data_IF_887760144873
#
_entry.id   IF_887760144873
#
_cell.length_a   1.000
_cell.length_b   1.000
_cell.length_c   1.000
_cell.angle_alpha   90.00
_cell.angle_beta   90.00
_cell.angle_gamma   90.00
#
_symmetry.space_group_name_H-M   'P 1'
#
loop_
_entity.id
_entity.type
_entity.pdbx_description
1 polymer ?
#
# COMPACT_ATOMS: atom_id res chain seq x y z
N UNK A 1 18.50 -14.52 -22.84
CA UNK A 1 18.72 -15.53 -22.35
C UNK A 1 18.56 -15.27 -20.91
N UNK A 2 18.42 -16.34 -20.19
CA UNK A 2 17.94 -16.74 -18.87
C UNK A 2 18.77 -15.91 -17.94
N UNK A 3 17.66 -14.70 -17.03
CA UNK A 3 18.12 -14.86 -15.72
C UNK A 3 16.37 -14.91 -14.89
N UNK A 4 16.26 -16.05 -14.69
CA UNK A 4 14.99 -16.56 -13.70
C UNK A 4 16.10 -16.29 -13.13
N UNK A 5 16.01 -15.18 -12.54
CA UNK A 5 16.72 -15.27 -10.49
C UNK A 5 15.68 -16.48 -9.87
N UNK A 6 16.09 -17.23 -9.29
CA UNK A 6 15.24 -17.90 -8.63
C UNK A 6 14.91 -17.93 -7.45
N UNK A 7 13.28 -17.50 -7.83
CA UNK A 7 12.30 -16.85 -6.40
C UNK A 7 12.58 -18.27 -5.83
N UNK A 8 13.12 -18.02 -4.30
CA UNK A 8 12.46 -19.06 -3.41
C UNK A 8 11.28 -18.81 -2.15
N UNK A 9 11.03 -20.11 -1.87
CA UNK A 9 10.19 -19.47 -0.89
C UNK A 9 11.03 -18.97 0.52
N UNK A 10 10.91 -18.59 1.87
CA UNK A 10 12.17 -17.95 2.62
C UNK A 10 12.22 -19.55 2.99
N UNK A 11 13.27 -19.89 3.44
CA UNK A 11 13.92 -20.73 3.83
C UNK A 11 13.66 -21.07 5.41
N UNK A 12 13.68 -20.34 5.97
CA UNK A 12 13.19 -20.09 7.62
C UNK A 12 12.25 -18.93 8.04
N UNK A 13 11.64 -19.03 8.47
CA UNK A 13 10.53 -17.90 8.70
C UNK A 13 11.12 -17.42 10.38
N UNK A 14 12.17 -18.15 10.88
CA UNK A 14 12.09 -17.74 12.36
C UNK A 14 14.01 -16.91 12.51
N UNK A 15 14.04 -17.25 11.50
CA UNK A 15 15.84 -16.70 11.54
C UNK A 15 15.75 -15.78 10.39
N UNK A 16 14.81 -15.40 9.48
CA UNK A 16 15.14 -14.83 8.58
C UNK A 16 14.52 -12.86 9.44
N UNK A 17 14.90 -11.97 8.41
CA UNK A 17 15.37 -10.65 8.82
C UNK A 17 13.57 -10.04 8.28
N UNK A 18 13.09 -10.40 7.65
CA UNK A 18 11.63 -10.22 6.87
C UNK A 18 10.65 -10.45 8.03
N UNK A 19 11.09 -11.83 8.89
CA UNK A 19 10.26 -12.16 9.75
C UNK A 19 10.81 -12.02 11.32
N UNK A 20 11.49 -10.94 11.40
CA UNK A 20 11.74 -10.91 12.94
C UNK A 20 10.77 -9.82 13.47
N UNK A 21 10.53 -10.75 14.76
CA UNK A 21 9.48 -9.78 15.99
C UNK A 21 10.39 -8.54 16.25
N UNK A 22 11.20 -8.26 15.98
CA UNK A 22 11.71 -7.03 15.89
C UNK A 22 11.55 -5.86 14.74
N UNK A 23 10.97 -6.53 14.01
CA UNK A 23 10.18 -5.17 13.27
C UNK A 23 9.06 -4.59 13.31
N UNK A 24 9.23 -3.19 13.50
CA UNK A 24 8.32 -2.42 13.28
C UNK A 24 6.74 -2.56 12.64
N UNK A 25 6.36 -3.15 12.12
CA UNK A 25 5.32 -3.79 11.37
C UNK A 25 5.30 -5.47 11.06
N UNK A 26 4.21 -6.08 11.36
CA UNK A 26 3.71 -7.35 11.43
C UNK A 26 4.68 -7.95 10.94
N UNK A 27 5.00 -9.36 10.45
CA UNK A 27 5.59 -10.12 9.61
C UNK A 27 4.80 -10.44 8.60
N UNK A 28 5.13 -10.22 7.48
CA UNK A 28 4.25 -11.06 6.31
C UNK A 28 4.07 -12.78 6.62
N UNK A 29 2.67 -12.66 6.52
CA UNK A 29 2.26 -14.37 6.62
C UNK A 29 2.75 -15.43 5.36
N UNK A 30 3.53 -14.54 4.31
CA UNK A 30 4.40 -15.78 2.92
C UNK A 30 5.30 -14.20 2.18
N UNK A 31 6.69 -14.26 2.45
CA UNK A 31 7.00 -14.02 1.91
C UNK A 31 8.50 -15.05 0.81
N UNK A 32 9.22 -14.48 -0.19
CA UNK A 32 9.83 -15.13 -0.62
C UNK A 32 11.32 -14.19 -0.76
N UNK A 33 12.47 -14.86 -1.37
CA UNK A 33 13.36 -14.20 -1.26
C UNK A 33 14.27 -14.50 -2.88
N UNK A 34 14.47 -12.96 -3.45
CA UNK A 34 15.64 -13.08 -4.40
C UNK A 34 16.65 -13.69 -3.94
N UNK A 35 17.21 -13.96 -5.20
CA UNK A 35 19.47 -14.35 -4.47
C UNK A 35 20.30 -13.07 -4.93
N UNK A 36 19.76 -12.13 -4.95
CA UNK A 36 20.54 -11.46 -4.61
C UNK A 36 20.11 -10.28 -3.34
N UNK A 37 21.22 -9.99 -2.24
CA UNK A 37 20.83 -9.04 -1.30
C UNK A 37 20.26 -7.70 -1.01
N UNK A 38 20.19 -7.22 -2.19
CA UNK A 38 19.55 -5.73 -2.18
C UNK A 38 18.25 -6.12 -2.79
N UNK A 39 17.60 -6.07 -1.64
CA UNK A 39 15.72 -5.97 -1.06
C UNK A 39 15.03 -6.11 -1.86
N UNK A 40 14.38 -7.12 -2.34
CA UNK A 40 12.92 -6.85 -2.58
C UNK A 40 11.91 -8.14 -1.91
N UNK A 41 11.41 -7.45 -0.76
CA UNK A 41 10.86 -8.85 -0.40
C UNK A 41 9.49 -8.43 -0.78
N UNK A 42 8.60 -9.56 -1.18
CA UNK A 42 7.05 -9.77 -1.88
C UNK A 42 6.19 -10.03 -0.31
N UNK A 43 5.31 -8.79 -0.40
CA UNK A 43 4.63 -9.20 0.86
C UNK A 43 2.97 -9.28 0.42
N UNK A 44 2.57 -10.67 0.35
CA UNK A 44 0.88 -10.47 0.29
C UNK A 44 0.34 -10.68 1.02
N UNK A 45 -0.42 -9.60 0.74
CA UNK A 45 -2.65 -10.02 1.48
C UNK A 45 -3.69 -9.58 0.21
N UNK A 46 -4.12 -10.65 0.07
CA UNK A 46 -4.79 -11.25 1.23
C UNK A 46 -3.85 -12.96 0.34
N UNK A 47 -4.40 -13.93 0.84
CA UNK A 47 -4.08 -15.42 0.22
C UNK A 47 -4.11 -15.57 -1.46
N UNK A 48 -3.29 -14.95 -2.26
CA UNK A 48 -3.29 -14.59 -3.62
C UNK A 48 -3.03 -16.10 -3.67
N UNK A 49 -3.91 -16.52 -5.10
CA UNK A 49 -3.09 -17.94 -5.23
C UNK A 49 -2.04 -18.73 -5.75
N UNK A 50 -1.58 -19.68 -5.21
CA UNK A 50 -0.55 -20.26 -5.86
C UNK A 50 0.23 -20.15 -7.69
N UNK A 51 -0.79 -20.41 -8.03
CA UNK A 51 -1.22 -19.88 -9.80
C UNK A 51 -0.76 -19.00 -10.04
N UNK A 52 -0.92 -17.92 -9.47
CA UNK A 52 -0.75 -16.39 -10.04
C UNK A 52 0.67 -16.22 -9.94
N UNK A 53 1.30 -17.06 -9.64
CA UNK A 53 3.36 -17.23 -9.15
C UNK A 53 3.50 -18.04 -10.64
N UNK A 54 3.38 -19.10 -10.68
CA UNK A 54 3.91 -19.85 -11.55
C UNK A 54 3.48 -19.66 -12.47
N UNK A 55 5.53 -19.77 -13.25
CA UNK A 55 5.47 -20.05 -14.78
C UNK A 55 4.76 -20.49 -15.68
N UNK A 56 4.39 -20.10 -16.99
CA UNK A 56 5.03 -19.11 -17.80
C UNK A 56 4.20 -17.75 -17.59
N UNK A 57 2.89 -17.31 -17.05
CA UNK A 57 2.14 -16.02 -16.85
C UNK A 57 1.29 -16.72 -15.88
N UNK A 58 0.94 -15.48 -14.92
CA UNK A 58 -0.22 -15.49 -14.35
C UNK A 58 -1.56 -15.40 -14.99
N UNK A 59 -2.59 -16.47 -15.29
CA UNK A 59 -3.40 -16.12 -15.96
C UNK A 59 -4.89 -14.90 -15.46
N UNK A 60 -3.95 -13.62 -15.92
CA UNK A 60 -4.36 -12.38 -15.87
C UNK A 60 -5.78 -12.66 -15.53
N UNK A 61 -6.69 -13.45 -15.77
CA UNK A 61 -8.21 -13.41 -16.22
C UNK A 61 -8.61 -14.24 -14.60
N UNK A 62 -7.74 -14.18 -13.72
CA UNK A 62 -7.95 -15.02 -12.53
C UNK A 62 -7.43 -13.59 -11.88
N UNK A 63 -7.05 -12.42 -11.93
CA UNK A 63 -6.11 -11.95 -11.43
C UNK A 63 -7.46 -11.13 -10.40
N UNK A 64 -7.38 -11.19 -9.04
CA UNK A 64 -8.19 -10.69 -8.03
C UNK A 64 -8.85 -9.13 -8.72
N UNK A 65 -10.09 -8.34 -8.70
CA UNK A 65 -10.12 -7.19 -9.60
C UNK A 65 -9.76 -6.17 -8.13
N UNK A 66 -9.19 -5.99 -7.25
CA UNK A 66 -8.22 -4.93 -6.74
C UNK A 66 -6.84 -5.31 -7.10
N UNK A 67 -6.27 -6.09 -8.03
CA UNK A 67 -4.74 -6.01 -8.53
C UNK A 67 -4.71 -5.51 -10.14
N UNK A 68 -3.56 -4.91 -10.21
CA UNK A 68 -3.56 -5.57 -12.04
C UNK A 68 -1.58 -5.56 -11.54
N UNK A 69 -1.29 -5.80 -13.03
CA UNK A 69 0.59 -6.14 -13.37
C UNK A 69 0.84 -5.00 -13.44
N UNK A 70 2.17 -4.55 -12.34
CA UNK A 70 3.24 -3.55 -13.14
C UNK A 70 3.33 -3.52 -14.37
N UNK A 71 3.51 -4.49 -15.41
CA UNK A 71 3.40 -4.88 -16.31
C UNK A 71 2.59 -3.59 -17.37
N UNK A 72 1.46 -3.68 -16.79
CA UNK A 72 0.14 -3.42 -17.46
C UNK A 72 -0.09 -1.52 -17.98
N UNK A 73 0.35 -1.39 -19.31
CA UNK A 73 0.85 0.25 -19.51
C UNK A 73 -0.35 0.84 -19.42
N UNK A 74 -1.81 0.23 -19.57
CA UNK A 74 -3.00 0.90 -19.55
C UNK A 74 -3.27 1.70 -18.66
N UNK A 75 -3.08 0.69 -17.50
CA UNK A 75 -3.23 1.18 -16.02
C UNK A 75 -2.34 1.82 -15.09
N UNK A 76 -1.18 2.19 -15.87
CA UNK A 76 0.04 2.43 -15.14
C UNK A 76 0.58 3.59 -15.55
N UNK A 77 1.13 5.08 -15.34
CA UNK A 77 1.99 5.49 -16.17
C UNK A 77 3.00 5.18 -17.11
N UNK A 78 3.31 5.74 -17.87
CA UNK A 78 4.69 5.63 -19.24
C UNK A 78 5.80 6.53 -18.47
N UNK A 79 6.98 6.50 -18.73
CA UNK A 79 7.71 7.30 -18.62
C UNK A 79 7.65 8.85 -18.53
N UNK A 80 8.45 9.33 -17.48
CA UNK A 80 7.63 10.90 -17.43
C UNK A 80 9.13 11.77 -17.06
N UNK A 81 9.43 12.51 -17.27
CA UNK A 81 10.92 13.40 -16.99
C UNK A 81 10.38 13.82 -15.09
N UNK A 82 11.44 13.53 -14.68
CA UNK A 82 11.50 13.37 -13.09
C UNK A 82 10.66 12.80 -12.24
N UNK A 83 9.81 11.74 -12.91
CA UNK A 83 8.72 11.35 -12.62
C UNK A 83 9.48 9.21 -12.69
N UNK A 84 10.00 9.30 -13.33
CA UNK A 84 10.66 7.85 -14.14
C UNK A 84 9.40 6.87 -14.54
N UNK A 85 9.86 5.54 -15.03
CA UNK A 85 8.01 4.84 -15.18
C UNK A 85 7.29 4.19 -14.43
N UNK A 86 6.34 4.33 -14.14
CA UNK A 86 5.68 3.50 -13.32
C UNK A 86 4.98 2.15 -14.12
N UNK A 87 5.69 1.79 -14.88
CA UNK A 87 5.14 0.47 -15.80
C UNK A 87 6.77 -0.32 -15.49
N UNK A 88 6.97 -1.60 -15.10
CA UNK A 88 7.56 -2.34 -15.38
C UNK A 88 7.82 -3.01 -16.78
N UNK A 89 9.26 -3.53 -17.85
CA UNK A 89 9.12 -4.38 -18.94
C UNK A 89 8.38 -5.34 -18.95
N UNK A 90 7.58 -5.22 -20.02
CA UNK A 90 6.47 -7.08 -20.33
C UNK A 90 7.84 -7.74 -19.53
N UNK A 91 9.54 -8.05 -19.99
CA UNK A 91 10.11 -8.78 -19.80
C UNK A 91 10.44 -9.41 -18.89
N UNK A 92 10.16 -8.08 -17.80
CA UNK A 92 10.23 -8.62 -15.91
C UNK A 92 9.45 -9.52 -15.30
N UNK A 93 9.35 -10.45 -15.49
CA UNK A 93 8.29 -11.12 -15.36
C UNK A 93 6.77 -10.79 -14.44
N UNK A 94 5.64 -11.76 -14.34
CA UNK A 94 4.79 -11.08 -13.26
C UNK A 94 4.60 -10.56 -11.83
N UNK A 95 4.81 -9.25 -12.58
CA UNK A 95 5.10 -8.20 -10.35
C UNK A 95 3.33 -7.88 -10.45
N UNK A 96 2.74 -7.99 -9.45
CA UNK A 96 1.49 -7.85 -9.35
C UNK A 96 0.83 -6.72 -8.00
N UNK A 97 0.47 -5.41 -8.39
CA UNK A 97 0.46 -4.20 -7.48
C UNK A 97 -1.25 -4.42 -7.40
N UNK A 98 -1.12 -3.66 -6.18
CA UNK A 98 -2.97 -3.24 -6.20
C UNK A 98 -2.77 -2.20 -6.63
N UNK A 99 -4.26 -1.56 -7.20
CA UNK A 99 -4.82 -0.31 -7.66
C UNK A 99 -4.88 0.35 -6.66
N UNK A 100 -4.27 2.09 -7.53
CA UNK A 100 -4.06 3.01 -6.83
C UNK A 100 -5.41 3.35 -5.27
N UNK A 101 -6.09 2.90 -6.10
CA UNK A 101 -7.65 3.51 -4.64
C UNK A 101 -7.43 2.27 -3.31
N UNK A 102 -6.89 0.98 -3.90
CA UNK A 102 -7.28 0.25 -3.04
C UNK A 102 -6.34 0.21 -2.00
N UNK A 103 -4.73 0.94 -3.14
CA UNK A 103 -3.74 0.88 -1.77
C UNK A 103 -3.99 1.88 -1.27
N UNK A 104 -4.49 3.36 -1.45
CA UNK A 104 -4.97 4.47 -0.31
C UNK A 104 -6.14 3.88 0.62
N UNK A 105 -7.01 3.22 0.32
CA UNK A 105 -7.99 2.86 1.47
C UNK A 105 -7.12 2.29 2.46
N UNK A 106 -6.26 1.16 2.03
CA UNK A 106 -5.55 0.30 2.67
C UNK A 106 -4.87 1.59 4.23
N UNK A 107 -4.02 2.46 3.47
CA UNK A 107 -3.88 3.36 4.10
C UNK A 107 -4.42 3.89 5.03
N UNK A 108 -5.73 4.65 4.39
CA UNK A 108 -6.58 5.47 5.52
C UNK A 108 -6.82 4.37 6.27
N UNK A 109 -7.25 3.07 6.31
CA UNK A 109 -8.14 2.22 6.98
C UNK A 109 -6.48 2.31 8.32
N UNK A 110 -5.44 1.63 7.70
CA UNK A 110 -4.30 1.19 8.74
C UNK A 110 -3.85 2.96 9.69
N UNK A 111 -3.95 3.97 8.70
CA UNK A 111 -3.71 4.97 9.76
C UNK A 111 -4.53 5.11 11.21
N UNK A 112 -6.13 5.24 10.54
CA UNK A 112 -7.13 5.21 11.24
C UNK A 112 -7.00 4.15 12.61
N UNK A 113 -6.86 3.20 12.49
CA UNK A 113 -6.75 2.26 13.49
C UNK A 113 -5.84 2.50 14.21
N UNK A 114 -4.57 2.99 13.77
CA UNK A 114 -2.93 3.05 14.30
C UNK A 114 -2.56 4.18 14.46
N UNK A 115 -3.64 5.53 14.26
CA UNK A 115 -2.97 6.63 14.45
C UNK A 115 -1.86 7.05 15.21
N UNK A 116 -2.01 6.55 16.73
CA UNK A 116 -1.28 7.06 18.24
C UNK A 116 0.25 6.21 17.68
N UNK A 117 0.34 5.50 16.95
CA UNK A 117 1.33 3.96 16.77
C UNK A 117 2.42 4.81 15.53
N UNK A 118 3.55 4.17 15.58
CA UNK A 118 4.00 4.19 14.76
C UNK A 118 3.81 3.86 13.39
N UNK A 119 3.15 3.15 13.31
CA UNK A 119 2.57 1.83 11.41
C UNK A 119 1.77 3.38 11.53
N UNK A 120 1.04 4.02 12.39
CA UNK A 120 0.18 5.25 11.85
C UNK A 120 0.94 6.12 11.31
N UNK A 121 1.81 6.25 12.01
CA UNK A 121 3.38 7.64 11.44
C UNK A 121 3.44 7.44 10.18
N UNK A 122 3.72 5.84 9.79
CA UNK A 122 4.21 5.43 8.76
C UNK A 122 2.80 5.41 7.03
N UNK A 123 1.35 5.08 7.99
CA UNK A 123 0.69 5.42 6.87
C UNK A 123 0.14 6.84 6.73
N UNK A 124 0.15 7.33 7.19
CA UNK A 124 -0.14 9.33 6.81
C UNK A 124 0.76 9.45 5.77
N UNK A 125 2.23 9.51 5.92
CA UNK A 125 3.58 9.76 5.16
C UNK A 125 3.46 8.96 4.06
N UNK A 126 2.81 7.45 3.49
CA UNK A 126 2.37 6.36 2.68
C UNK A 126 1.41 7.81 2.44
N UNK A 127 0.16 7.79 2.77
CA UNK A 127 -1.15 8.69 2.25
C UNK A 127 -0.57 10.05 1.70
N UNK A 128 0.13 10.74 2.22
CA UNK A 128 0.92 11.83 1.63
C UNK A 128 1.70 11.64 -0.28
N UNK A 129 2.25 10.41 -0.19
CA UNK A 129 2.81 9.95 -1.10
C UNK A 129 2.21 9.48 -2.26
N UNK A 130 0.60 8.78 -2.06
CA UNK A 130 -0.41 8.19 -3.00
C UNK A 130 -0.50 9.92 -3.46
N UNK A 131 -0.82 10.92 -2.30
CA UNK A 131 -1.71 12.36 -2.89
C UNK A 131 -0.71 13.01 -3.90
N UNK A 132 0.93 12.80 -3.34
CA UNK A 132 1.92 13.61 -4.30
C UNK A 132 2.17 13.18 -5.55
N UNK A 133 2.11 11.74 -5.87
CA UNK A 133 2.92 10.98 -6.77
C UNK A 133 2.19 10.05 -7.38
N UNK A 134 0.97 10.01 -7.19
CA UNK A 134 -0.39 8.87 -7.60
C UNK A 134 -1.70 10.00 -8.30
N UNK A 135 -2.42 10.32 -7.18
CA UNK A 135 -3.28 11.90 -7.22
C UNK A 135 -3.21 12.31 -7.94
N UNK A 136 -2.12 13.52 -7.62
CA UNK A 136 -1.72 14.68 -8.58
C UNK A 136 -1.27 14.12 -9.94
N UNK A 137 -1.05 13.31 -10.41
CA UNK A 137 -0.56 12.59 -11.83
C UNK A 137 -1.46 11.66 -11.97
N UNK A 138 -2.50 11.67 -11.99
CA UNK A 138 -4.19 11.77 -12.63
C UNK A 138 -4.47 10.11 -12.18
N UNK A 139 -3.55 8.84 -11.77
CA UNK A 139 -3.70 7.64 -11.34
C UNK A 139 -4.84 7.74 -10.35
N UNK A 140 -5.29 7.85 -9.62
CA UNK A 140 -6.07 7.63 -8.55
C UNK A 140 -7.81 8.09 -9.07
N UNK A 141 -8.55 6.85 -9.09
CA UNK A 141 -9.55 7.07 -8.94
C UNK A 141 -10.36 7.21 -7.85
N UNK A 142 -10.49 8.21 -7.33
CA UNK A 142 -11.03 8.46 -5.61
C UNK A 142 -12.44 8.06 -5.76
N UNK A 143 -13.31 8.46 -6.58
CA UNK A 143 -14.60 8.20 -6.82
C UNK A 143 -14.95 6.63 -6.23
N UNK A 144 -13.93 5.67 -6.69
CA UNK A 144 -14.26 3.66 -6.13
C UNK A 144 -13.77 3.87 -4.78
N UNK A 145 -13.44 4.79 -4.18
CA UNK A 145 -13.15 4.84 -2.42
C UNK A 145 -14.42 4.41 -1.84
N UNK A 146 -14.74 3.62 -1.27
CA UNK A 146 -15.83 3.62 -0.32
C UNK A 146 -16.41 4.36 0.60
N UNK A 147 -17.31 4.77 0.89
CA UNK A 147 -17.56 6.10 2.20
C UNK A 147 -17.22 5.16 3.06
N UNK A 148 -16.79 5.93 4.46
CA UNK A 148 -16.86 7.30 4.26
C UNK A 148 -14.96 7.65 4.22
N UNK A 149 -14.50 6.54 3.64
CA UNK A 149 -13.42 7.05 3.27
C UNK A 149 -12.91 8.46 2.28
N UNK A 150 -13.35 7.63 0.87
CA UNK A 150 -13.95 8.96 -0.29
C UNK A 150 -14.01 10.43 0.31
N UNK A 151 -15.19 10.51 1.17
CA UNK A 151 -15.17 11.80 1.96
C UNK A 151 -14.37 12.46 2.64
N UNK A 152 -13.71 11.46 3.20
CA UNK A 152 -11.92 11.77 4.43
C UNK A 152 -11.26 12.21 3.36
N UNK A 153 -10.82 11.89 2.24
CA UNK A 153 -9.71 11.50 1.92
C UNK A 153 -9.44 13.19 0.83
N UNK A 154 -11.14 13.51 0.43
CA UNK A 154 -11.78 14.86 -0.11
C UNK A 154 -11.07 15.88 1.20
N UNK A 155 -11.83 15.46 2.18
CA UNK A 155 -11.14 16.89 3.19
C UNK A 155 -9.80 16.92 2.98
N UNK A 156 -9.25 15.88 3.56
CA UNK A 156 -7.58 15.99 3.66
C UNK A 156 -7.18 16.52 2.51
N UNK A 157 -7.10 16.32 1.62
CA UNK A 157 -6.76 16.78 0.21
C UNK A 157 -6.71 18.17 -0.02
N UNK A 158 -8.28 18.54 0.13
CA UNK A 158 -8.24 20.13 0.54
C UNK A 158 -7.57 20.91 1.49
N UNK A 159 -7.17 20.38 2.87
CA UNK A 159 -6.73 20.67 3.93
C UNK A 159 -7.86 21.56 4.85
N UNK A 160 -8.89 21.54 4.40
CA UNK A 160 -10.14 22.31 5.07
C UNK A 160 -9.80 22.58 6.79
N UNK A 161 -9.16 21.40 7.12
CA UNK A 161 -9.17 21.20 8.81
C UNK A 161 -7.63 20.90 9.51
N UNK A 162 -7.32 21.46 10.65
CA UNK A 162 -6.28 20.52 11.05
C UNK A 162 -6.05 19.02 10.83
N UNK A 163 -4.84 18.09 10.73
CA UNK A 163 -4.88 17.02 10.96
C UNK A 163 -5.22 16.01 12.14
N UNK A 164 -4.87 16.72 13.40
CA UNK A 164 -5.57 16.03 14.14
C UNK A 164 -7.07 16.02 14.67
N UNK A 165 -7.85 17.18 13.76
CA UNK A 165 -9.37 16.76 14.00
C UNK A 165 -9.79 15.84 12.72
N UNK A 166 -9.00 16.12 11.80
CA UNK A 166 -9.49 15.17 10.57
C UNK A 166 -9.09 13.78 11.25
N UNK A 167 -8.31 13.44 12.22
CA UNK A 167 -7.93 12.05 12.16
C UNK A 167 -9.18 11.81 13.42
N UNK A 168 -9.87 12.88 14.12
CA UNK A 168 -10.53 12.32 14.84
C UNK A 168 -11.93 11.79 14.37
N UNK A 169 -12.35 12.92 13.08
CA UNK A 169 -13.96 12.40 12.29
C UNK A 169 -13.76 11.23 11.55
N UNK A 170 -12.18 10.69 11.18
CA UNK A 170 -12.14 9.99 10.31
C UNK A 170 -12.30 8.35 11.21
N UNK A 171 -11.77 8.78 12.47
CA UNK A 171 -11.65 7.24 13.60
C UNK A 171 -13.16 7.21 13.57
N UNK A 172 -14.49 8.22 13.99
CA UNK A 172 -15.36 7.66 14.24
C UNK A 172 -16.31 7.54 12.88
N UNK A 173 -15.90 7.80 12.26
CA UNK A 173 -16.73 7.53 10.89
C UNK A 173 -16.45 6.14 10.52
N UNK A 174 -15.39 5.53 10.91
CA UNK A 174 -14.92 4.05 10.65
C UNK A 174 -15.52 3.47 12.34
N UNK A 175 -15.97 4.03 13.22
CA UNK A 175 -16.85 3.19 14.31
C UNK A 175 -15.86 2.73 15.16
N UNK A 176 -14.16 3.20 15.11
CA UNK A 176 -13.24 2.71 15.77
C UNK A 176 -13.03 3.49 17.49
N UNK A 177 -12.46 2.76 18.51
CA UNK A 177 -12.56 3.21 19.63
C UNK A 177 -11.22 4.53 20.01
N UNK A 178 -11.88 5.67 20.36
CA UNK A 178 -11.45 6.97 21.05
C UNK A 178 -10.06 6.22 21.64
N UNK A 179 -9.12 6.22 21.64
CA UNK A 179 -7.95 6.08 22.98
C UNK A 179 -8.30 7.32 23.97
N UNK A 180 -8.29 6.96 25.44
CA UNK A 180 -8.17 8.16 26.15
C UNK A 180 -7.00 8.49 26.30
N UNK A 181 -7.41 9.71 26.21
CA UNK A 181 -5.42 10.62 25.95
C UNK A 181 -5.29 11.74 25.00
N UNK A 182 -6.27 11.72 23.92
CA UNK A 182 -6.35 13.03 23.18
C UNK A 182 -6.76 14.31 24.08
N UNK A 183 -6.32 14.98 24.94
CA UNK A 183 -7.08 15.94 26.16
C UNK A 183 -7.57 17.14 24.98
N UNK A 184 -8.57 17.65 24.48
CA UNK A 184 -8.62 18.88 24.03
C UNK A 184 -8.48 20.23 24.59
N UNK A 185 -7.33 20.55 25.07
CA UNK A 185 -6.60 21.70 25.06
C UNK A 185 -6.82 22.59 23.51
N UNK A 186 -8.10 23.00 23.48
CA UNK A 186 -8.14 24.49 22.72
C UNK A 186 -6.93 25.23 23.44
N UNK A 187 -6.01 25.52 22.81
CA UNK A 187 -4.93 26.68 22.84
C UNK A 187 -5.77 27.62 22.33
N UNK A 188 -6.57 27.95 22.97
CA UNK A 188 -6.86 29.93 22.58
C UNK A 188 -6.18 31.07 23.04
N UNK A 189 -5.32 31.09 22.16
CA UNK A 189 -4.02 32.35 22.23
C UNK A 189 -4.59 32.84 20.53
#
# INVERSE_FOLDING_TARGET
MKIAEEIKPCPDQKTCLTSSQERHTPPPAHHFHLHDPEVTTLCFLPVLDRFLFCPPCPDVSKLPPHFTLASDEASLLPWRPGRGSGVFKPDSGPVVVPKAHVLLEAFLRLYARDSAKRIGAFSIAMIGYVEQYIDDDGLLDASRLPEPLRTSYMDLRQGSKPVRKWTRELKQALQLPQEEGESDEEDDC
#
